data_IF_797131389242
#
_entry.id   IF_797131389242
#
_cell.length_a   1.000
_cell.length_b   1.000
_cell.length_c   1.000
_cell.angle_alpha   90.00
_cell.angle_beta   90.00
_cell.angle_gamma   90.00
#
_symmetry.space_group_name_H-M   'P 1'
#
loop_
_entity.id
_entity.type
_entity.pdbx_description
1 polymer ?
#
# COMPACT_ATOMS: atom_id res chain seq x y z
N UNK A 1 -29.21 -0.82 -24.84
CA UNK A 1 -28.54 -0.31 -24.20
C UNK A 1 -27.38 -0.56 -24.19
N UNK A 2 -26.74 1.15 -23.95
CA UNK A 2 -25.19 0.56 -24.03
C UNK A 2 -24.82 0.29 -22.55
N UNK A 3 -24.17 -1.13 -22.37
CA UNK A 3 -23.65 -1.24 -21.60
C UNK A 3 -22.21 -0.27 -21.04
N UNK A 4 -23.07 0.38 -19.76
CA UNK A 4 -21.61 1.30 -19.27
C UNK A 4 -20.46 0.57 -18.22
N UNK A 5 -19.50 0.22 -19.19
CA UNK A 5 -18.02 -0.68 -18.19
C UNK A 5 -17.39 0.64 -17.50
N UNK A 6 -17.75 0.58 -16.21
CA UNK A 6 -17.01 1.19 -15.01
C UNK A 6 -15.97 0.75 -14.54
N UNK A 7 -14.35 1.41 -15.09
CA UNK A 7 -13.15 1.16 -15.22
C UNK A 7 -12.71 1.83 -13.91
N UNK A 8 -12.12 0.97 -13.05
CA UNK A 8 -11.50 1.68 -11.66
C UNK A 8 -10.31 1.25 -12.01
N UNK A 9 -9.36 3.02 -12.17
CA UNK A 9 -8.11 2.24 -11.43
C UNK A 9 -7.62 2.06 -10.53
N UNK A 10 -6.40 0.83 -10.66
CA UNK A 10 -5.54 0.23 -9.76
C UNK A 10 -4.51 1.13 -8.98
N UNK A 11 -4.63 2.21 -9.42
CA UNK A 11 -3.67 3.28 -9.11
C UNK A 11 -4.17 4.47 -8.48
N UNK A 12 -4.49 5.02 -7.83
CA UNK A 12 -4.78 6.80 -7.37
C UNK A 12 -4.24 7.19 -8.76
N UNK A 13 -5.20 7.88 -9.70
CA UNK A 13 -4.91 8.59 -10.01
C UNK A 13 -4.15 9.64 -9.97
N UNK A 14 -2.91 9.50 -9.74
CA UNK A 14 -1.62 10.49 -9.48
C UNK A 14 -1.59 11.51 -10.55
N UNK A 15 -2.22 12.48 -9.73
CA UNK A 15 -1.28 13.94 -10.11
C UNK A 15 0.50 12.95 -10.16
N UNK A 16 1.00 13.30 -10.97
CA UNK A 16 2.15 11.83 -11.17
C UNK A 16 3.03 12.79 -10.14
N UNK A 17 3.50 12.11 -8.93
CA UNK A 17 4.73 12.48 -8.40
C UNK A 17 5.53 12.10 -8.72
N UNK A 18 6.42 12.40 -9.13
CA UNK A 18 7.24 12.20 -9.51
C UNK A 18 8.00 11.71 -8.50
N UNK A 19 8.20 10.35 -8.34
CA UNK A 19 9.78 10.51 -6.95
C UNK A 19 10.49 11.27 -7.42
N UNK A 20 11.24 11.72 -5.84
CA UNK A 20 12.24 12.82 -6.07
C UNK A 20 13.22 12.14 -5.53
N UNK A 21 14.77 11.50 -6.85
CA UNK A 21 16.03 11.14 -6.21
C UNK A 21 16.33 11.89 -5.31
N UNK A 22 16.42 13.22 -5.40
CA UNK A 22 17.75 14.33 -4.94
C UNK A 22 16.79 14.30 -3.24
N UNK A 23 15.46 14.32 -3.14
CA UNK A 23 14.68 14.22 -1.25
C UNK A 23 14.93 12.70 -0.84
N UNK A 24 15.08 12.05 -1.55
CA UNK A 24 15.21 10.30 -1.56
C UNK A 24 16.76 10.52 -0.80
N UNK A 25 17.84 11.11 -1.17
CA UNK A 25 19.29 10.88 -1.57
C UNK A 25 19.14 11.39 0.18
N UNK A 26 18.79 12.65 0.40
CA UNK A 26 18.52 13.77 1.40
C UNK A 26 18.14 12.85 2.76
N UNK A 27 17.16 11.70 2.56
CA UNK A 27 16.60 11.03 3.02
C UNK A 27 17.74 9.76 3.76
N UNK A 28 18.59 9.33 3.21
CA UNK A 28 19.61 8.55 3.28
C UNK A 28 20.60 9.75 3.74
N UNK A 29 20.88 10.83 3.99
CA UNK A 29 22.26 11.19 4.11
C UNK A 29 21.44 11.51 6.22
N UNK A 30 20.27 11.78 6.41
CA UNK A 30 19.75 12.20 7.36
C UNK A 30 19.90 11.04 8.14
N UNK A 31 19.64 9.90 8.02
CA UNK A 31 19.30 8.70 8.45
C UNK A 31 20.91 8.58 8.99
N UNK A 32 22.06 8.41 8.29
CA UNK A 32 23.56 8.38 8.62
C UNK A 32 23.83 9.14 9.50
N UNK A 33 23.14 10.31 10.01
CA UNK A 33 23.35 11.45 10.53
C UNK A 33 22.35 10.95 12.11
N UNK A 34 22.12 10.38 12.35
CA UNK A 34 21.32 9.85 13.11
C UNK A 34 19.76 10.27 13.19
N UNK A 35 19.45 11.32 12.21
CA UNK A 35 17.93 11.84 12.35
C UNK A 35 16.90 11.04 12.06
N UNK A 36 16.42 9.95 12.60
CA UNK A 36 15.70 9.32 11.64
C UNK A 36 14.15 9.62 11.42
N UNK A 37 13.71 10.69 12.45
CA UNK A 37 12.06 11.09 11.95
C UNK A 37 12.60 11.76 10.74
N UNK A 38 13.35 12.16 10.82
CA UNK A 38 13.71 13.60 9.28
C UNK A 38 13.90 12.68 8.42
N UNK A 39 14.72 11.80 8.51
CA UNK A 39 14.88 10.75 7.72
C UNK A 39 13.61 10.00 6.68
N UNK A 40 12.69 9.70 7.66
CA UNK A 40 11.61 9.27 7.31
C UNK A 40 10.82 9.89 6.77
N UNK A 41 10.77 11.28 7.26
CA UNK A 41 9.58 12.35 6.34
C UNK A 41 10.24 12.83 5.01
N UNK A 42 11.38 13.17 4.90
CA UNK A 42 12.27 13.02 3.48
C UNK A 42 11.95 11.95 2.68
N UNK A 43 11.91 10.50 3.11
CA UNK A 43 11.69 9.51 2.32
C UNK A 43 9.91 9.54 1.51
N UNK A 44 8.90 10.18 2.93
CA UNK A 44 7.77 10.02 2.36
C UNK A 44 7.84 11.56 1.46
N UNK A 45 8.10 12.08 1.75
CA UNK A 45 8.21 13.63 0.58
C UNK A 45 9.02 12.86 -0.43
N UNK A 46 9.75 12.41 -0.61
CA UNK A 46 10.32 12.10 -2.37
C UNK A 46 9.33 11.19 -3.08
N UNK A 47 8.79 10.23 -2.17
CA UNK A 47 7.42 9.39 -2.95
C UNK A 47 6.17 10.49 -3.55
N UNK A 48 5.60 11.33 -2.27
CA UNK A 48 4.93 12.03 -3.07
C UNK A 48 5.02 13.43 -2.24
N UNK A 49 5.25 14.82 -2.67
CA UNK A 49 5.23 15.81 -1.59
C UNK A 49 4.46 16.14 -1.27
N UNK A 50 3.28 15.74 -1.36
CA UNK A 50 1.73 16.09 -0.48
C UNK A 50 1.75 15.00 0.75
N UNK A 51 2.60 13.92 0.67
CA UNK A 51 1.46 13.10 1.09
C UNK A 51 1.88 13.17 2.57
N UNK A 52 2.97 14.03 3.37
CA UNK A 52 2.52 14.22 5.09
C UNK A 52 1.79 15.15 5.32
N UNK A 53 0.99 16.17 4.31
CA UNK A 53 0.50 17.08 4.32
C UNK A 53 -1.00 16.69 4.00
N UNK A 54 -1.43 15.95 3.28
CA UNK A 54 -2.79 15.21 2.62
C UNK A 54 -3.42 14.14 3.68
N UNK A 55 -2.30 13.02 3.76
CA UNK A 55 -2.69 12.56 4.32
C UNK A 55 -2.55 11.97 6.31
N UNK A 56 -1.76 12.60 7.17
CA UNK A 56 -1.38 13.08 8.13
C UNK A 56 -2.33 13.32 9.10
N UNK A 57 -2.66 12.39 10.12
CA UNK A 57 -3.29 12.78 11.22
C UNK A 57 -2.91 14.30 11.91
N UNK A 58 -3.63 14.87 13.03
CA UNK A 58 -3.30 16.31 13.15
C UNK A 58 -2.41 16.04 14.18
N UNK A 59 -1.34 15.24 14.79
CA UNK A 59 -0.74 15.57 15.41
C UNK A 59 0.65 14.91 14.38
N UNK A 60 0.56 14.84 12.80
CA UNK A 60 2.19 14.70 12.12
C UNK A 60 2.50 13.21 12.40
N UNK A 61 2.29 12.41 13.06
CA UNK A 61 3.00 11.11 13.39
C UNK A 61 2.70 9.61 13.09
N UNK A 62 1.14 10.13 11.88
CA UNK A 62 0.46 8.78 11.72
C UNK A 62 0.10 9.27 10.26
N UNK A 63 0.57 8.44 9.08
CA UNK A 63 -0.32 8.52 7.67
C UNK A 63 -0.41 7.77 7.46
N UNK A 64 -1.81 7.87 6.52
CA UNK A 64 -3.15 7.02 5.96
C UNK A 64 -2.49 7.12 5.00
N UNK A 65 -1.88 6.20 4.36
CA UNK A 65 -1.83 6.60 2.49
C UNK A 65 -2.63 5.28 1.82
N UNK A 66 -3.75 6.01 0.93
CA UNK A 66 -3.81 4.83 -0.02
C UNK A 66 -3.71 4.80 -1.28
N UNK A 67 -3.68 3.32 -1.36
CA UNK A 67 -2.75 2.47 -2.57
C UNK A 67 -3.75 2.04 -2.86
N UNK A 68 -4.26 1.84 -4.27
CA UNK A 68 -5.44 0.83 -4.94
C UNK A 68 -6.34 0.10 -4.05
N UNK A 69 -6.12 -1.12 -3.74
CA UNK A 69 -7.39 -1.97 -2.33
C UNK A 69 -6.78 -1.53 -1.44
N UNK A 70 -6.05 -0.86 -1.11
CA UNK A 70 -4.98 -0.84 0.47
C UNK A 70 -4.78 0.16 1.17
N UNK A 71 -5.07 0.92 1.98
CA UNK A 71 -5.15 1.69 3.24
C UNK A 71 -3.81 1.30 3.93
N UNK A 72 -2.73 1.93 3.62
CA UNK A 72 -1.46 1.69 4.62
C UNK A 72 -1.04 2.68 5.30
N UNK A 73 -1.33 2.31 6.52
CA UNK A 73 -1.18 2.76 8.14
C UNK A 73 0.31 2.87 7.79
N UNK A 74 1.22 4.09 8.18
CA UNK A 74 2.31 4.01 9.10
C UNK A 74 2.24 5.19 9.59
N UNK A 75 2.71 4.31 11.31
CA UNK A 75 2.41 5.21 12.44
C UNK A 75 4.21 5.19 13.04
N UNK A 76 4.59 6.31 13.20
CA UNK A 76 5.71 7.02 13.99
C UNK A 76 5.21 7.32 15.48
N UNK A 77 6.22 6.34 16.65
CA UNK A 77 6.31 7.23 18.14
C UNK A 77 7.43 7.25 17.96
N UNK A 78 7.94 7.47 19.36
CA UNK A 78 9.38 8.09 19.60
C UNK A 78 10.61 6.99 19.59
N UNK A 79 9.78 5.82 19.33
CA UNK A 79 11.41 4.90 19.03
C UNK A 79 10.87 3.81 18.19
N UNK A 80 9.57 3.67 17.67
CA UNK A 80 9.42 2.32 16.84
C UNK A 80 8.57 3.09 15.27
N UNK A 81 8.83 2.48 14.43
CA UNK A 81 7.71 2.70 13.43
C UNK A 81 7.07 1.63 13.00
N UNK A 82 5.87 1.62 12.79
CA UNK A 82 4.67 0.29 12.79
C UNK A 82 3.93 0.72 11.54
N UNK A 83 4.30 0.05 10.15
CA UNK A 83 3.61 -0.38 9.00
C UNK A 83 2.24 -1.28 8.81
N UNK A 84 1.15 -0.96 8.60
CA UNK A 84 0.12 -1.73 8.64
C UNK A 84 -0.57 -1.40 7.74
N UNK A 85 -1.24 -2.84 7.04
CA UNK A 85 -2.05 -2.28 5.80
C UNK A 85 -3.45 -3.48 6.14
N UNK A 86 -4.69 -3.22 6.47
CA UNK A 86 -5.75 -3.89 6.29
C UNK A 86 -5.79 -4.39 5.27
N UNK A 87 -6.24 -5.90 5.05
CA UNK A 87 -6.24 -6.41 3.69
C UNK A 87 -7.66 -7.29 3.34
N UNK A 88 -7.91 -8.17 3.90
CA UNK A 88 -9.15 -9.36 3.70
C UNK A 88 -9.44 -9.88 4.96
N UNK A 89 -10.53 -10.19 4.98
CA UNK A 89 -11.38 -11.07 5.85
C UNK A 89 -11.49 -12.65 5.74
N UNK A 90 -11.11 -13.03 6.87
CA UNK A 90 -11.55 -14.91 6.85
C UNK A 90 -12.71 -15.20 6.09
N UNK A 91 -12.48 -15.82 4.97
CA UNK A 91 -14.10 -16.32 4.75
C UNK A 91 -14.92 -17.34 5.50
N UNK A 92 -16.23 -17.52 5.40
CA UNK A 92 -16.69 -18.63 6.58
C UNK A 92 -16.26 -19.62 5.90
N UNK A 93 -16.46 -19.98 4.54
CA UNK A 93 -15.76 -21.09 4.28
C UNK A 93 -14.50 -21.29 3.46
N UNK A 94 -13.88 -22.77 2.97
CA UNK A 94 -12.13 -23.07 2.87
C UNK A 94 -11.16 -21.98 3.79
N UNK A 95 -11.69 -21.81 5.07
CA UNK A 95 -10.49 -21.27 5.90
C UNK A 95 -9.21 -21.47 5.61
N UNK A 96 -9.13 -22.84 6.12
CA UNK A 96 -8.06 -24.18 5.79
C UNK A 96 -7.08 -23.15 4.23
N UNK A 97 -7.59 -23.90 3.66
CA UNK A 97 -6.94 -23.73 2.47
C UNK A 97 -6.50 -22.17 2.38
N UNK A 98 -7.69 -20.89 2.31
CA UNK A 98 -6.95 -19.37 2.84
C UNK A 98 -5.47 -19.36 3.49
N UNK A 99 -5.90 -20.45 4.95
CA UNK A 99 -4.73 -19.95 5.52
C UNK A 99 -3.36 -20.42 4.99
N UNK A 100 -3.68 -22.02 4.55
CA UNK A 100 -2.05 -22.01 4.11
C UNK A 100 -1.66 -21.55 2.66
N UNK A 101 -2.67 -21.09 1.97
CA UNK A 101 -2.34 -19.78 0.76
C UNK A 101 -1.37 -18.12 1.52
N UNK A 102 -2.16 -17.62 2.85
CA UNK A 102 -1.67 -16.56 3.36
C UNK A 102 0.22 -17.21 4.01
N UNK A 103 -0.15 -18.84 4.33
CA UNK A 103 0.86 -18.91 4.78
C UNK A 103 2.24 -19.41 4.03
N UNK A 104 1.93 -19.86 2.76
CA UNK A 104 2.92 -19.98 1.42
C UNK A 104 3.38 -18.90 0.98
N UNK A 105 2.69 -17.32 1.14
CA UNK A 105 2.47 -15.83 0.55
C UNK A 105 4.02 -15.32 1.26
N UNK A 106 3.76 -15.59 3.05
CA UNK A 106 4.21 -15.30 3.79
C UNK A 106 5.44 -15.57 4.10
N UNK A 107 5.94 -17.17 3.27
CA UNK A 107 7.31 -18.03 3.67
C UNK A 107 8.06 -17.33 1.63
N UNK A 108 7.27 -17.28 0.77
CA UNK A 108 7.67 -17.74 -0.25
C UNK A 108 7.83 -15.86 -1.45
N UNK A 109 6.65 -15.22 -0.77
CA UNK A 109 6.50 -13.87 -1.40
C UNK A 109 6.91 -12.40 -0.68
N UNK A 110 7.04 -12.66 0.66
CA UNK A 110 6.81 -11.58 1.59
C UNK A 110 8.24 -11.87 2.05
N UNK A 111 9.57 -10.81 2.44
CA UNK A 111 10.39 -10.76 2.75
C UNK A 111 10.47 -9.93 4.28
N UNK A 112 9.94 -8.39 4.15
CA UNK A 112 10.12 -7.97 5.51
C UNK A 112 8.74 -7.92 6.33
N UNK A 113 7.65 -7.47 5.15
CA UNK A 113 6.42 -7.35 5.62
C UNK A 113 5.49 -8.76 6.04
N UNK A 114 4.85 -9.06 6.81
CA UNK A 114 4.26 -10.23 7.19
C UNK A 114 2.49 -10.19 6.76
N UNK A 115 1.87 -11.14 6.10
CA UNK A 115 0.48 -10.69 6.70
C UNK A 115 -0.17 -11.97 7.96
N UNK A 116 -0.59 -11.04 8.58
CA UNK A 116 -1.15 -11.65 10.20
C UNK A 116 -2.61 -11.34 10.54
N UNK A 117 -3.07 -12.58 10.63
CA UNK A 117 -4.18 -12.73 11.43
C UNK A 117 -4.92 -12.15 12.61
N UNK A 118 -5.57 -11.39 12.36
CA UNK A 118 -6.17 -10.42 14.12
C UNK A 118 -7.49 -11.00 14.20
N UNK A 119 -8.44 -11.60 15.02
CA UNK A 119 -9.60 -12.12 14.78
C UNK A 119 -9.72 -12.88 13.45
N UNK A 120 -10.81 -12.11 12.67
CA UNK A 120 -11.63 -12.97 11.38
C UNK A 120 -10.37 -11.71 10.37
N UNK A 121 -9.49 -10.70 10.66
CA UNK A 121 -9.13 -10.04 9.73
C UNK A 121 -7.29 -10.17 9.45
N UNK A 122 -6.85 -9.99 8.10
CA UNK A 122 -5.86 -10.00 7.60
C UNK A 122 -5.27 -8.90 7.63
N UNK A 123 -4.26 -8.83 7.83
CA UNK A 123 -3.60 -7.26 7.83
C UNK A 123 -1.62 -7.47 7.33
N UNK A 124 -1.15 -6.93 6.81
CA UNK A 124 -0.02 -6.65 6.70
C UNK A 124 0.48 -5.59 7.42
N UNK A 125 1.60 -6.46 8.29
CA UNK A 125 2.24 -5.89 9.15
C UNK A 125 3.76 -5.23 8.82
N UNK A 126 4.74 -4.66 9.14
CA UNK A 126 5.78 -4.33 9.97
C UNK A 126 6.15 -3.82 10.51
N UNK A 127 7.18 -3.74 11.38
CA UNK A 127 7.64 -2.80 12.59
C UNK A 127 8.91 -2.81 12.94
N UNK A 128 9.66 -2.00 13.10
CA UNK A 128 11.10 -1.59 13.16
C UNK A 128 11.24 -0.48 14.48
N UNK A 129 12.28 -0.47 15.09
CA UNK A 129 13.24 0.66 15.93
C UNK A 129 13.48 1.77 14.83
N UNK A 130 12.86 3.30 14.86
CA UNK A 130 13.41 4.03 13.91
C UNK A 130 15.02 4.10 14.02
N UNK A 131 15.39 4.03 14.19
CA UNK A 131 17.55 3.71 13.65
C UNK A 131 17.46 2.64 12.67
N UNK A 132 16.82 1.50 12.78
CA UNK A 132 16.27 0.40 11.54
C UNK A 132 15.94 0.49 10.94
N UNK A 133 15.11 1.99 10.62
CA UNK A 133 14.46 2.11 9.64
C UNK A 133 15.44 2.91 8.30
N UNK A 134 15.72 2.58 7.54
CA UNK A 134 16.82 3.14 6.80
C UNK A 134 16.01 3.20 5.15
N UNK A 135 15.64 4.31 4.98
CA UNK A 135 15.07 5.16 3.84
C UNK A 135 14.77 3.53 2.56
N UNK A 136 15.82 2.97 2.15
CA UNK A 136 15.60 2.13 1.16
C UNK A 136 14.36 0.74 1.51
N UNK A 137 14.93 0.33 2.61
CA UNK A 137 14.28 -0.53 3.51
C UNK A 137 13.10 -0.33 3.70
N UNK A 138 12.33 0.59 4.21
CA UNK A 138 11.31 1.18 4.37
C UNK A 138 10.52 1.24 2.79
N UNK A 139 11.40 1.86 2.03
CA UNK A 139 10.83 1.98 0.56
C UNK A 139 10.30 0.76 0.09
N UNK A 140 10.88 -0.31 0.45
CA UNK A 140 11.27 -1.83 -0.20
C UNK A 140 9.80 -2.17 0.76
N UNK A 141 9.87 -1.78 1.93
CA UNK A 141 8.80 -2.41 2.78
C UNK A 141 7.17 -2.10 2.17
N UNK A 142 7.36 -0.72 2.01
CA UNK A 142 5.96 -0.13 1.23
C UNK A 142 5.79 -0.61 -0.51
N UNK A 143 6.53 -0.77 -0.85
CA UNK A 143 6.38 -1.34 -2.53
C UNK A 143 6.10 -2.75 -2.44
N UNK A 144 6.71 -3.50 -1.46
CA UNK A 144 6.29 -5.05 -1.17
C UNK A 144 4.77 -5.15 -0.40
N UNK A 145 4.18 -4.52 -0.23
CA UNK A 145 3.06 -4.40 0.70
C UNK A 145 1.46 -3.97 -1.07
N UNK A 146 2.39 -2.83 -1.08
CA UNK A 146 1.47 -2.40 -2.41
C UNK A 146 1.26 -3.62 -3.52
N UNK A 147 2.47 -4.20 -3.93
CA UNK A 147 2.54 -5.22 -5.24
C UNK A 147 2.00 -6.31 -4.97
N UNK A 148 2.30 -6.73 -3.49
CA UNK A 148 1.36 -8.35 -2.82
C UNK A 148 0.30 -8.37 -2.48
N UNK A 149 -0.20 -6.66 -2.15
CA UNK A 149 -1.50 -6.65 -1.77
C UNK A 149 -2.25 -6.38 -3.13
N UNK A 150 -2.12 -5.34 -4.41
CA UNK A 150 -2.45 -5.49 -5.36
C UNK A 150 -2.53 -7.08 -6.26
N UNK A 151 -1.76 -7.45 -6.45
CA UNK A 151 -1.92 -9.41 -6.97
C UNK A 151 -2.59 -9.69 -6.77
N UNK A 152 -2.31 -10.21 -4.84
CA UNK A 152 -3.46 -11.46 -4.55
C UNK A 152 -5.02 -10.48 -4.11
N UNK A 153 -5.18 -9.12 -3.72
CA UNK A 153 -6.48 -8.71 -3.58
C UNK A 153 -7.39 -9.17 -4.65
N UNK A 154 -7.24 -9.23 -5.95
CA UNK A 154 -8.08 -10.21 -6.64
C UNK A 154 -8.40 -11.46 -7.02
N UNK A 155 -6.87 -12.31 -6.50
CA UNK A 155 -7.15 -13.58 -6.32
C UNK A 155 -7.78 -14.38 -5.49
N UNK A 156 -7.59 -13.69 -4.22
CA UNK A 156 -8.49 -14.46 -2.92
C UNK A 156 -9.53 -13.84 -2.95
N UNK A 157 -9.91 -12.93 -3.64
CA UNK A 157 -11.46 -12.89 -4.55
C UNK A 157 -12.06 -13.81 -5.00
N UNK A 158 -11.77 -13.75 -5.95
CA UNK A 158 -11.95 -14.82 -6.90
C UNK A 158 -11.99 -16.56 -6.06
N UNK A 159 -10.67 -17.15 -5.77
CA UNK A 159 -10.86 -18.34 -5.01
C UNK A 159 -11.13 -18.41 -3.66
N UNK A 160 -11.74 -17.16 -2.95
CA UNK A 160 -12.41 -17.95 -1.74
C UNK A 160 -13.42 -16.76 -1.89
N UNK A 161 -13.69 -15.53 -2.34
CA UNK A 161 -14.75 -14.81 -2.09
C UNK A 161 -15.14 -14.21 -0.78
N UNK A 162 -13.58 -14.00 -0.48
CA UNK A 162 -13.61 -12.83 0.41
C UNK A 162 -14.05 -11.68 0.47
N UNK A 163 -14.02 -11.04 1.53
CA UNK A 163 -14.11 -9.70 1.50
C UNK A 163 -13.04 -8.49 2.00
N UNK A 164 -12.83 -7.11 1.52
CA UNK A 164 -12.17 -6.35 1.82
C UNK A 164 -12.55 -5.84 3.00
N UNK A 165 -11.48 -5.25 3.54
CA UNK A 165 -11.97 -4.95 5.34
C UNK A 165 -12.14 -3.34 4.84
N UNK A 166 -11.39 -2.85 4.37
CA UNK A 166 -11.79 -1.16 3.61
C UNK A 166 -12.23 -1.21 1.96
N UNK A 167 -13.16 -0.27 1.91
CA UNK A 167 -13.45 -0.16 0.70
C UNK A 167 -12.33 0.43 -0.19
N UNK A 168 -12.12 -0.39 -1.48
CA UNK A 168 -10.96 1.00 -2.40
C UNK A 168 -11.31 2.24 -2.53
N UNK A 169 -9.93 2.12 -2.54
CA UNK A 169 -10.27 4.37 -2.61
C UNK A 169 -9.82 4.08 -4.84
N UNK A 170 -10.84 4.41 -5.29
CA UNK A 170 -11.08 4.67 -7.05
C UNK A 170 -11.14 6.05 -6.75
N UNK A 171 -10.56 6.90 -7.89
CA UNK A 171 -11.10 7.67 -8.51
C UNK A 171 -11.63 7.14 -9.58
N UNK A 172 -12.74 7.26 -10.31
CA UNK A 172 -13.61 7.20 -11.30
C UNK A 172 -12.61 7.69 -12.29
N UNK A 173 -12.22 6.90 -13.62
CA UNK A 173 -11.94 7.50 -15.08
C UNK A 173 -12.71 8.68 -15.74
N UNK A 174 -12.21 9.56 -16.28
CA UNK A 174 -12.83 10.63 -16.66
C UNK A 174 -13.81 10.04 -17.80
N UNK A 175 -14.88 10.48 -18.54
CA UNK A 175 -15.86 9.88 -19.38
C UNK A 175 -14.55 9.65 -20.95
N UNK A 176 -13.53 11.04 -21.47
CA UNK A 176 -12.67 11.16 -22.09
C UNK A 176 -11.80 9.24 -21.77
N UNK A 177 -10.75 9.33 -21.00
CA UNK A 177 -10.11 8.34 -20.41
C UNK A 177 -11.02 7.22 -21.02
N UNK A 178 -12.00 6.98 -20.30
CA UNK A 178 -12.65 5.81 -20.58
C UNK A 178 -12.95 5.94 -22.18
N UNK A 179 -13.00 6.27 -22.92
CA UNK A 179 -13.52 6.65 -23.92
C UNK A 179 -12.19 6.02 -25.15
N UNK A 180 -10.93 6.68 -24.50
CA UNK A 180 -9.76 6.46 -25.16
C UNK A 180 -9.41 4.73 -24.80
N UNK A 181 -9.48 4.79 -23.32
CA UNK A 181 -9.27 2.78 -23.60
C UNK A 181 -10.33 2.07 -24.21
N UNK A 182 -11.53 2.29 -24.27
CA UNK A 182 -12.44 1.49 -25.05
C UNK A 182 -12.09 1.68 -26.77
N UNK A 183 -11.60 2.58 -26.96
CA UNK A 183 -10.99 2.66 -28.71
C UNK A 183 -9.92 2.06 -28.76
N UNK A 184 -8.30 2.43 -27.77
CA UNK A 184 -7.64 1.17 -27.75
C UNK A 184 -7.23 -0.43 -27.83
N UNK A 185 -8.68 -0.53 -27.11
CA UNK A 185 -9.08 -2.01 -26.71
C UNK A 185 -9.91 -2.48 -28.21
N UNK A 186 -10.17 -1.61 -29.31
CA UNK A 186 -10.91 -2.15 -30.36
C UNK A 186 -10.04 -2.20 -31.74
N UNK A 187 -8.85 -1.58 -31.20
CA UNK A 187 -7.50 -1.89 -32.51
C UNK A 187 -6.81 -2.26 -32.33
N UNK A 188 -7.04 -3.79 -30.82
CA UNK A 188 -6.09 -5.10 -31.00
C UNK A 188 -7.30 -6.24 -31.25
#
# INVERSE_FOLDING_TARGET
MKQTFTFYPSVIASTASTANAEIFDLSIEAFEQGEYLKSLHLLLDSINKDLRTSYSNPQGNEFHIPHGPLFIRLKEDEEQLHITAPFLILPEKNQIAMLRQVSSLNFNDLDLAHLVLKGDQFYFEYHCPLSFSHPRKIHYVLKEICTIGNKYDYEFQDLFAVQRINRPFFTPYTPEEVEYVYEACLLY
#
